data_IF_654055464803
#
_entry.id   IF_654055464803
#
_cell.length_a   1.000
_cell.length_b   1.000
_cell.length_c   1.000
_cell.angle_alpha   90.00
_cell.angle_beta   90.00
_cell.angle_gamma   90.00
#
_symmetry.space_group_name_H-M   'P 1'
#
loop_
_entity.id
_entity.type
_entity.pdbx_description
1 polymer ?
#
# COMPACT_ATOMS: atom_id res chain seq x y z
N UNK A 1 -18.30 26.30 -5.10
CA UNK A 1 -17.64 24.61 -5.33
C UNK A 1 -17.98 24.37 -3.84
N UNK A 2 -17.35 22.87 -3.98
CA UNK A 2 -18.07 22.00 -2.41
C UNK A 2 -16.34 22.08 -2.41
N UNK A 3 -16.56 22.36 -1.01
CA UNK A 3 -15.27 22.27 0.35
C UNK A 3 -15.21 21.26 0.94
N UNK A 4 -14.18 20.21 0.62
CA UNK A 4 -13.77 18.77 1.84
C UNK A 4 -13.12 19.06 3.04
N UNK A 5 -13.55 18.95 4.06
CA UNK A 5 -13.03 19.11 5.52
C UNK A 5 -12.75 17.26 5.73
N UNK A 6 -11.02 17.23 5.39
CA UNK A 6 -10.37 16.03 6.28
C UNK A 6 -9.79 16.11 7.26
N UNK A 7 -10.36 15.07 8.39
CA UNK A 7 -10.23 14.90 9.67
C UNK A 7 -10.12 13.30 9.92
N UNK A 8 -8.63 13.28 10.82
CA UNK A 8 -8.48 12.04 11.12
C UNK A 8 -8.57 12.10 12.63
N UNK A 9 -9.92 10.75 13.10
CA UNK A 9 -10.08 10.68 14.51
C UNK A 9 -10.25 9.18 14.48
N UNK A 10 -10.31 9.09 15.63
CA UNK A 10 -10.60 7.20 15.90
C UNK A 10 -11.73 6.90 16.19
N UNK A 11 -12.86 5.48 16.21
CA UNK A 11 -13.86 5.75 16.76
C UNK A 11 -13.63 4.96 18.28
N UNK A 12 -14.70 5.89 18.56
CA UNK A 12 -14.90 6.38 20.04
C UNK A 12 -15.98 4.82 20.24
N UNK A 13 -15.82 4.79 21.71
CA UNK A 13 -16.52 3.84 22.40
C UNK A 13 -18.23 3.96 21.82
N UNK A 14 -18.83 2.53 21.62
CA UNK A 14 -20.07 2.59 21.09
C UNK A 14 -20.21 2.83 19.05
N UNK A 15 -19.10 2.88 18.93
CA UNK A 15 -18.76 2.47 17.95
C UNK A 15 -19.31 4.14 16.73
N UNK A 16 -19.01 5.10 17.69
CA UNK A 16 -19.36 6.67 17.67
C UNK A 16 -18.01 7.64 16.94
N UNK A 17 -18.28 8.51 16.23
CA UNK A 17 -17.10 9.21 15.60
C UNK A 17 -18.20 10.46 15.38
N UNK A 18 -17.24 11.48 16.42
CA UNK A 18 -17.93 13.00 16.57
C UNK A 18 -17.02 13.99 15.50
N UNK A 19 -17.48 14.84 15.27
CA UNK A 19 -17.08 15.84 14.20
C UNK A 19 -17.19 17.14 14.76
N UNK A 20 -16.06 17.98 14.57
CA UNK A 20 -16.48 19.27 15.33
C UNK A 20 -15.67 20.52 14.12
N UNK A 21 -15.96 21.26 13.45
CA UNK A 21 -15.57 22.04 12.81
C UNK A 21 -16.43 23.43 12.65
N UNK A 22 -15.44 24.65 13.09
CA UNK A 22 -16.16 25.94 13.13
C UNK A 22 -16.74 26.68 11.74
N UNK A 23 -16.25 25.87 10.52
CA UNK A 23 -16.87 26.03 9.36
C UNK A 23 -18.09 25.91 9.16
N UNK A 24 -18.50 24.92 10.00
CA UNK A 24 -20.03 24.30 9.64
C UNK A 24 -21.27 25.32 10.19
N UNK A 25 -22.24 25.85 9.42
CA UNK A 25 -23.46 26.54 10.11
C UNK A 25 -24.12 25.62 10.66
N UNK A 26 -25.15 26.36 11.41
CA UNK A 26 -26.48 25.39 11.87
C UNK A 26 -27.41 25.45 10.74
N UNK A 27 -27.84 24.07 9.99
CA UNK A 27 -29.24 23.95 9.23
C UNK A 27 -28.67 23.80 8.23
N UNK A 28 -26.86 23.72 7.81
CA UNK A 28 -26.18 23.25 6.73
C UNK A 28 -26.21 21.83 6.06
N UNK A 29 -26.99 21.64 4.75
CA UNK A 29 -26.57 20.11 4.40
C UNK A 29 -25.36 19.67 3.61
N UNK A 30 -24.52 18.60 4.47
CA UNK A 30 -23.68 18.02 4.59
C UNK A 30 -23.27 16.65 4.06
N UNK A 31 -22.60 16.31 3.66
CA UNK A 31 -22.25 14.94 3.13
C UNK A 31 -20.81 14.31 4.01
N UNK A 32 -20.97 13.41 4.41
CA UNK A 32 -20.07 12.94 5.49
C UNK A 32 -19.52 11.77 4.89
N UNK A 33 -17.95 11.24 4.30
CA UNK A 33 -17.61 10.33 3.84
C UNK A 33 -16.51 9.65 4.55
N UNK A 34 -16.68 8.47 4.99
CA UNK A 34 -15.65 7.79 6.09
C UNK A 34 -14.91 6.58 5.40
N UNK A 35 -13.56 6.88 5.01
CA UNK A 35 -12.96 6.15 4.80
C UNK A 35 -12.10 5.57 5.60
N UNK A 36 -12.42 4.22 6.00
CA UNK A 36 -11.84 3.27 6.60
C UNK A 36 -10.10 3.18 5.96
N UNK A 37 -9.18 3.02 6.61
CA UNK A 37 -7.52 2.54 5.86
C UNK A 37 -8.07 1.00 6.12
N UNK A 38 -8.42 0.11 4.75
CA UNK A 38 -7.78 -1.02 4.79
C UNK A 38 -7.12 -1.32 5.57
N UNK A 39 -7.62 -2.67 6.39
CA UNK A 39 -6.42 -3.47 7.18
C UNK A 39 -5.57 -3.54 5.84
N UNK A 40 -4.31 -3.28 6.65
CA UNK A 40 -3.60 -4.38 5.21
C UNK A 40 -4.01 -5.64 5.30
N UNK A 41 -4.39 -6.53 4.78
CA UNK A 41 -4.73 -7.84 5.02
C UNK A 41 -3.17 -8.31 5.06
N UNK A 42 -2.85 -8.90 6.22
CA UNK A 42 -1.63 -9.61 6.48
C UNK A 42 -2.47 -11.09 5.93
N UNK A 43 -3.51 -11.34 4.72
CA UNK A 43 -3.72 -12.43 4.44
C UNK A 43 -2.29 -13.11 3.57
N UNK A 44 -2.62 -13.93 4.19
CA UNK A 44 -1.06 -14.69 2.97
C UNK A 44 -1.71 -14.37 1.58
N UNK A 45 -0.86 -13.85 0.88
CA UNK A 45 -1.28 -14.11 -0.60
C UNK A 45 -0.87 -15.81 -0.99
N UNK A 46 -2.48 -16.32 -1.68
CA UNK A 46 -1.75 -17.40 -2.34
C UNK A 46 -0.88 -17.16 -3.61
N UNK A 47 0.15 -18.51 -3.45
CA UNK A 47 1.03 -18.56 -4.13
C UNK A 47 1.17 -18.60 -5.52
N UNK A 48 0.13 -19.05 -6.30
CA UNK A 48 -0.68 -18.51 -7.40
C UNK A 48 -0.54 -16.82 -8.12
N UNK A 49 -1.27 -16.52 -6.57
CA UNK A 49 -1.16 -14.83 -7.03
C UNK A 49 -0.20 -13.87 -6.52
N UNK A 50 0.72 -14.67 -6.29
CA UNK A 50 1.88 -14.15 -6.06
C UNK A 50 2.84 -14.05 -7.79
N UNK A 51 2.82 -15.13 -8.38
CA UNK A 51 3.60 -15.64 -9.56
C UNK A 51 2.78 -14.12 -10.61
N UNK A 52 1.42 -14.18 -10.33
CA UNK A 52 0.63 -13.36 -11.06
C UNK A 52 1.21 -11.63 -11.43
N UNK A 53 2.00 -11.91 -9.79
CA UNK A 53 2.29 -10.28 -10.10
C UNK A 53 3.72 -10.08 -10.06
N UNK A 54 4.70 -10.77 -10.39
CA UNK A 54 5.84 -10.94 -10.70
C UNK A 54 5.92 -10.27 -12.06
N UNK A 55 7.01 -9.40 -12.08
CA UNK A 55 7.49 -8.32 -13.16
C UNK A 55 7.54 -9.62 -14.58
N UNK A 56 7.32 -9.30 -15.75
CA UNK A 56 7.43 -9.98 -16.87
C UNK A 56 8.61 -9.55 -17.11
N UNK A 57 9.58 -10.67 -17.97
CA UNK A 57 10.84 -11.27 -17.81
C UNK A 57 11.59 -11.78 -17.51
N UNK A 58 12.63 -12.46 -17.39
CA UNK A 58 13.57 -13.12 -16.96
C UNK A 58 13.53 -12.57 -15.31
N UNK A 59 13.60 -13.81 -14.60
CA UNK A 59 13.68 -13.75 -13.00
C UNK A 59 14.94 -13.31 -12.63
N UNK A 60 16.17 -14.00 -13.16
CA UNK A 60 17.60 -13.71 -13.11
C UNK A 60 17.98 -12.98 -14.07
N UNK A 61 18.67 -13.70 -14.84
CA UNK A 61 19.21 -12.46 -15.71
C UNK A 61 18.56 -13.07 -17.57
N UNK A 62 19.06 -11.70 -18.47
CA UNK A 62 18.75 -12.03 -20.13
C UNK A 62 19.02 -13.47 -21.24
N UNK A 63 20.24 -13.24 -20.52
CA UNK A 63 20.93 -14.01 -20.96
C UNK A 63 21.96 -15.30 -20.37
N UNK A 64 22.79 -15.99 -20.70
CA UNK A 64 23.73 -17.22 -20.08
C UNK A 64 24.60 -16.74 -19.44
N UNK A 65 25.08 -15.96 -20.43
CA UNK A 65 26.88 -14.96 -20.72
C UNK A 65 26.51 -13.98 -19.35
N UNK A 66 25.25 -13.35 -18.95
CA UNK A 66 25.29 -12.41 -17.95
C UNK A 66 25.37 -12.94 -16.49
N UNK A 67 24.75 -14.30 -16.76
CA UNK A 67 24.62 -15.18 -15.24
C UNK A 67 25.69 -15.45 -14.99
N UNK A 68 26.88 -16.52 -15.84
CA UNK A 68 27.75 -16.76 -15.84
C UNK A 68 28.80 -15.61 -15.59
N UNK A 69 28.76 -14.32 -16.20
CA UNK A 69 29.40 -13.05 -15.16
C UNK A 69 29.49 -13.03 -13.70
N UNK A 70 27.78 -12.71 -13.63
CA UNK A 70 27.44 -12.45 -12.30
C UNK A 70 27.93 -13.05 -11.44
N UNK A 71 27.75 -14.64 -11.53
CA UNK A 71 28.16 -15.57 -10.68
C UNK A 71 29.65 -15.66 -10.76
N UNK A 72 30.54 -15.27 -11.09
CA UNK A 72 31.73 -15.42 -10.85
C UNK A 72 32.88 -14.26 -10.46
N UNK A 73 31.65 -13.11 -10.57
CA UNK A 73 31.78 -11.53 -9.77
C UNK A 73 31.63 -12.05 -8.24
N UNK A 74 30.51 -12.52 -7.71
CA UNK A 74 30.05 -13.01 -6.47
C UNK A 74 31.11 -13.83 -6.01
N UNK A 75 31.44 -15.37 -6.48
CA UNK A 75 32.55 -16.15 -6.36
C UNK A 75 34.30 -15.20 -6.02
N UNK A 76 34.68 -14.06 -6.61
CA UNK A 76 35.68 -13.35 -6.57
C UNK A 76 35.51 -12.53 -6.03
N UNK A 77 34.39 -12.31 -5.36
CA UNK A 77 33.80 -11.40 -3.67
C UNK A 77 34.62 -11.87 -2.59
N UNK A 78 33.89 -13.33 -2.43
CA UNK A 78 34.06 -14.18 -1.79
C UNK A 78 35.77 -15.01 -1.08
N UNK A 79 36.50 -14.80 -2.07
CA UNK A 79 37.56 -15.02 -2.10
C UNK A 79 38.85 -14.03 -1.35
N UNK A 80 38.46 -12.60 -1.16
CA UNK A 80 38.83 -11.34 -1.16
C UNK A 80 38.91 -11.49 0.21
#
# INVERSE_FOLDING_TARGET
MPHTIKIKTTVLPGRRIEVFSPDLQEGEQVELLIVRPSEQSTHPVPMLQLVERLPEGPRSAVSWEELERALNEEKAAWER
#
